data_IF_162307145749
#
_entry.id   IF_162307145749
#
_cell.length_a   1.000
_cell.length_b   1.000
_cell.length_c   1.000
_cell.angle_alpha   90.00
_cell.angle_beta   90.00
_cell.angle_gamma   90.00
#
_symmetry.space_group_name_H-M   'P 1'
#
loop_
_entity.id
_entity.type
_entity.pdbx_description
1 polymer ?
#
# COMPACT_ATOMS: atom_id res chain seq x y z
N UNK A 1 9.53 -1.88 15.85
CA UNK A 1 7.90 -2.52 16.10
C UNK A 1 7.51 -3.34 15.32
N UNK A 2 7.01 -4.27 15.98
CA UNK A 2 6.00 -5.09 15.13
C UNK A 2 4.49 -4.91 14.21
N UNK A 3 4.82 -4.92 13.16
CA UNK A 3 3.46 -4.49 12.56
C UNK A 3 2.80 -6.11 12.02
N UNK A 4 3.16 -7.16 12.51
CA UNK A 4 2.40 -8.34 12.41
C UNK A 4 3.22 -9.30 13.18
N UNK A 5 2.34 -10.25 13.79
CA UNK A 5 2.97 -11.43 14.72
C UNK A 5 2.53 -12.45 14.17
N UNK A 6 2.24 -12.44 12.79
CA UNK A 6 2.04 -13.69 12.16
C UNK A 6 3.23 -13.59 10.92
N UNK A 7 3.78 -15.47 10.51
CA UNK A 7 4.33 -15.21 9.26
C UNK A 7 3.82 -16.53 8.56
N UNK A 8 4.01 -15.90 6.98
CA UNK A 8 3.97 -17.16 6.30
C UNK A 8 5.07 -18.25 6.25
N UNK A 9 5.13 -19.65 6.38
CA UNK A 9 6.09 -20.83 6.27
C UNK A 9 6.29 -21.07 4.79
N UNK A 10 5.92 -20.58 3.94
CA UNK A 10 5.83 -21.56 2.61
C UNK A 10 4.48 -21.66 2.32
N UNK A 11 3.49 -22.31 3.45
CA UNK A 11 2.27 -23.43 3.14
C UNK A 11 1.45 -22.96 4.09
N UNK A 12 1.68 -22.30 5.32
CA UNK A 12 0.70 -21.53 6.15
C UNK A 12 1.04 -20.69 7.36
N UNK A 13 -0.08 -19.82 6.96
CA UNK A 13 0.50 -18.58 8.13
C UNK A 13 -0.36 -18.89 9.47
N UNK A 14 1.19 -18.59 10.12
CA UNK A 14 1.01 -19.06 11.61
C UNK A 14 1.63 -17.93 12.62
N UNK A 15 1.50 -17.85 13.32
CA UNK A 15 2.09 -16.80 14.67
C UNK A 15 3.60 -17.20 14.91
N UNK A 16 4.38 -15.85 14.94
CA UNK A 16 5.91 -16.13 15.75
C UNK A 16 6.08 -16.96 16.98
N UNK A 17 6.76 -17.63 16.70
CA UNK A 17 7.70 -18.36 18.09
C UNK A 17 7.74 -17.56 19.51
N UNK A 18 7.99 -17.48 20.61
CA UNK A 18 8.84 -16.60 21.78
C UNK A 18 10.28 -16.64 20.98
N UNK A 19 10.96 -17.46 20.44
CA UNK A 19 12.10 -17.44 19.96
C UNK A 19 12.47 -16.67 17.97
N UNK A 20 11.59 -16.70 17.46
CA UNK A 20 11.46 -16.09 16.40
C UNK A 20 11.06 -14.77 16.84
N UNK A 21 10.67 -13.78 17.40
CA UNK A 21 9.97 -12.73 17.95
C UNK A 21 11.36 -12.59 18.65
N UNK A 22 12.18 -13.13 19.84
CA UNK A 22 13.34 -12.48 20.19
C UNK A 22 14.54 -12.23 19.18
N UNK A 23 14.61 -13.12 18.21
CA UNK A 23 15.26 -12.80 16.96
C UNK A 23 15.19 -11.47 16.78
N UNK A 24 14.28 -11.06 16.39
CA UNK A 24 13.85 -10.28 15.75
C UNK A 24 13.96 -8.62 16.47
N UNK A 25 13.34 -8.84 17.87
CA UNK A 25 13.54 -7.84 19.04
C UNK A 25 14.84 -7.65 19.65
N UNK A 26 15.75 -9.01 19.35
CA UNK A 26 17.16 -8.23 19.33
C UNK A 26 18.25 -7.93 18.81
N UNK A 27 17.91 -7.50 17.53
CA UNK A 27 17.99 -6.31 16.39
C UNK A 27 17.51 -5.07 16.33
N UNK A 28 17.01 -4.70 17.57
CA UNK A 28 16.62 -3.51 18.02
C UNK A 28 17.91 -2.81 19.02
N UNK A 29 18.22 -1.85 19.29
CA UNK A 29 19.67 -1.44 19.98
C UNK A 29 20.75 -1.31 19.64
N UNK A 30 21.96 -0.90 20.07
CA UNK A 30 23.41 -0.70 19.77
C UNK A 30 24.23 -1.69 20.13
N UNK A 31 25.84 -1.84 20.26
CA UNK A 31 26.24 -2.19 20.94
C UNK A 31 26.19 -1.84 22.87
N UNK A 32 26.19 -0.35 22.69
CA UNK A 32 26.50 0.20 24.32
C UNK A 32 24.76 0.65 24.50
N UNK A 33 23.60 0.83 24.02
CA UNK A 33 22.40 1.24 24.33
C UNK A 33 21.21 -0.38 23.96
N UNK A 34 20.92 -0.21 25.53
CA UNK A 34 19.59 -1.51 24.99
C UNK A 34 18.39 -0.53 24.09
N UNK A 35 18.06 -1.65 23.10
CA UNK A 35 16.87 -1.71 22.20
C UNK A 35 15.55 -1.80 23.31
N UNK A 36 14.64 -0.82 22.50
CA UNK A 36 13.21 -1.09 23.16
C UNK A 36 12.65 -2.16 21.69
N UNK A 37 11.35 -2.72 22.36
CA UNK A 37 10.72 -3.31 21.07
C UNK A 37 9.34 -3.22 21.35
N UNK A 38 8.39 -3.39 20.99
CA UNK A 38 7.15 -2.68 20.96
C UNK A 38 6.04 -3.16 19.90
N UNK A 39 4.69 -3.13 19.68
CA UNK A 39 3.64 -3.35 18.87
C UNK A 39 3.28 -2.20 17.90
N UNK A 40 3.07 -1.91 17.01
CA UNK A 40 2.05 -1.08 16.08
C UNK A 40 0.52 -1.48 16.35
N UNK A 41 -0.20 -0.20 16.37
CA UNK A 41 -1.69 -0.17 16.72
C UNK A 41 -2.16 -1.41 16.11
N UNK A 42 -2.18 -2.02 14.66
CA UNK A 42 -2.69 -3.10 14.25
C UNK A 42 -2.82 -4.18 14.91
N UNK A 43 -2.17 -4.41 15.94
CA UNK A 43 -1.15 -5.23 16.68
C UNK A 43 -1.71 -5.34 18.27
N UNK A 44 -2.27 -6.34 18.73
CA UNK A 44 -2.29 -6.48 20.31
C UNK A 44 -1.12 -6.28 21.04
N UNK A 45 -0.85 -5.84 21.73
CA UNK A 45 -0.36 -6.07 22.98
C UNK A 45 0.28 -7.62 23.42
N UNK A 46 1.89 -7.36 23.47
CA UNK A 46 2.53 -8.68 24.12
C UNK A 46 1.62 -9.01 25.62
N UNK A 47 1.34 -10.36 25.67
CA UNK A 47 1.18 -10.84 27.35
C UNK A 47 2.45 -10.56 27.98
N UNK A 48 2.74 -10.55 29.44
CA UNK A 48 3.31 -10.55 30.07
C UNK A 48 4.75 -11.34 30.21
N UNK A 49 4.52 -12.33 30.13
CA UNK A 49 4.68 -13.83 30.03
C UNK A 49 6.06 -13.55 28.83
N UNK A 50 4.94 -13.51 27.74
CA UNK A 50 6.06 -13.38 26.96
C UNK A 50 7.10 -11.91 26.76
N UNK A 51 6.31 -11.09 27.17
CA UNK A 51 7.85 -9.83 26.99
C UNK A 51 8.87 -10.28 28.59
N UNK A 52 8.25 -10.78 29.17
CA UNK A 52 9.55 -11.76 30.03
C UNK A 52 10.37 -12.62 29.80
N UNK A 53 10.19 -13.26 29.00
CA UNK A 53 10.55 -13.97 28.11
C UNK A 53 11.65 -13.54 27.49
N UNK A 54 11.31 -12.64 26.47
CA UNK A 54 11.89 -11.72 25.50
C UNK A 54 12.67 -10.85 26.27
N UNK A 55 12.39 -10.07 27.30
CA UNK A 55 13.99 -10.06 28.08
C UNK A 55 14.85 -10.65 28.44
N UNK A 56 14.16 -11.40 29.15
CA UNK A 56 15.09 -12.68 30.10
C UNK A 56 15.89 -13.79 28.68
N UNK A 57 15.60 -13.66 27.84
CA UNK A 57 16.31 -14.46 26.68
C UNK A 57 15.94 -16.00 27.16
N UNK A 58 14.68 -16.12 27.73
CA UNK A 58 14.68 -17.41 28.30
C UNK A 58 13.38 -18.25 27.22
N UNK A 59 13.79 -19.30 26.52
CA UNK A 59 13.09 -19.74 25.09
C UNK A 59 13.50 -21.04 25.90
N UNK A 60 12.02 -21.94 25.18
CA UNK A 60 12.19 -23.35 24.78
C UNK A 60 13.12 -23.81 24.63
N UNK A 61 13.93 -24.98 24.82
CA UNK A 61 15.26 -25.98 24.06
C UNK A 61 14.62 -26.17 22.79
N UNK A 62 15.41 -26.81 21.88
CA UNK A 62 15.04 -27.50 20.35
C UNK A 62 14.82 -28.72 20.96
N UNK A 63 13.58 -29.68 20.45
CA UNK A 63 13.50 -30.84 20.74
C UNK A 63 13.86 -31.44 19.76
N UNK A 64 13.53 -31.28 18.74
CA UNK A 64 13.51 -32.06 17.01
C UNK A 64 14.25 -31.39 16.23
N UNK A 65 14.73 -32.26 15.67
CA UNK A 65 15.42 -31.52 14.19
C UNK A 65 15.23 -32.70 13.47
N UNK A 66 14.90 -31.34 12.00
CA UNK A 66 14.92 -32.07 10.94
C UNK A 66 16.12 -32.87 10.11
N UNK A 67 15.80 -33.99 9.88
CA UNK A 67 16.37 -35.24 9.21
C UNK A 67 16.26 -35.92 8.06
N UNK A 68 17.57 -35.44 7.37
CA UNK A 68 17.18 -36.34 5.84
C UNK A 68 18.41 -37.39 5.74
N UNK A 69 18.41 -38.45 5.45
CA UNK A 69 19.06 -39.48 5.15
C UNK A 69 20.55 -39.01 4.04
N UNK A 70 21.92 -39.44 4.48
CA UNK A 70 23.13 -38.73 3.97
C UNK A 70 23.26 -40.22 3.26
N UNK A 71 22.86 -41.87 3.30
CA UNK A 71 23.72 -42.56 2.64
C UNK A 71 22.56 -42.87 1.43
N UNK A 72 23.05 -41.99 0.34
CA UNK A 72 21.91 -42.44 -0.43
C UNK A 72 22.33 -43.25 -1.66
N UNK A 73 21.53 -44.21 -2.21
CA UNK A 73 21.44 -45.84 -3.15
C UNK A 73 21.55 -44.80 -4.57
N UNK A 74 22.53 -44.91 -5.65
CA UNK A 74 22.69 -44.60 -6.81
C UNK A 74 22.14 -45.37 -8.21
N UNK A 75 21.78 -46.86 -7.34
CA UNK A 75 21.68 -48.08 -7.95
C UNK A 75 20.87 -47.89 -9.18
N UNK A 76 19.58 -47.05 -8.52
CA UNK A 76 18.56 -46.76 -9.98
C UNK A 76 17.91 -45.87 -9.69
N UNK A 77 17.41 -44.59 -10.18
CA UNK A 77 16.49 -43.90 -9.82
C UNK A 77 15.16 -44.16 -8.87
N UNK A 78 14.91 -45.06 -8.88
CA UNK A 78 13.58 -45.89 -7.32
C UNK A 78 14.59 -46.14 -6.42
N UNK A 79 15.63 -46.90 -6.37
CA UNK A 79 16.30 -46.83 -5.30
C UNK A 79 16.87 -45.56 -3.96
N UNK A 80 17.22 -44.40 -5.27
CA UNK A 80 17.54 -43.29 -4.80
C UNK A 80 15.92 -42.49 -4.06
N UNK A 81 15.19 -42.91 -4.93
CA UNK A 81 13.76 -41.87 -4.31
C UNK A 81 13.50 -42.88 -2.55
N UNK A 82 13.56 -44.40 -3.25
CA UNK A 82 12.90 -45.25 -1.55
C UNK A 82 14.78 -44.71 -0.25
N UNK A 83 15.73 -44.37 -1.10
CA UNK A 83 16.98 -43.86 0.32
C UNK A 83 16.34 -42.46 0.72
N UNK A 84 16.10 -41.41 -0.20
CA UNK A 84 15.89 -39.92 0.20
C UNK A 84 14.77 -40.32 1.21
N UNK A 85 13.19 -41.74 1.14
CA UNK A 85 12.45 -41.37 2.28
C UNK A 85 13.07 -42.07 3.62
N UNK A 86 13.69 -42.77 3.91
CA UNK A 86 13.95 -43.36 5.26
C UNK A 86 13.44 -42.54 5.90
N UNK A 87 12.89 -43.23 7.32
CA UNK A 87 13.03 -41.97 8.12
C UNK A 87 13.83 -42.44 9.67
N UNK A 88 14.30 -41.21 10.50
CA UNK A 88 15.46 -41.49 11.16
C UNK A 88 15.14 -42.20 12.28
N UNK A 89 16.27 -42.99 12.60
CA UNK A 89 16.36 -44.16 13.78
C UNK A 89 15.87 -43.56 15.19
N UNK A 90 16.52 -41.80 15.25
CA UNK A 90 16.21 -42.09 16.84
C UNK A 90 14.70 -40.75 17.33
N UNK A 91 13.95 -41.10 18.19
CA UNK A 91 12.94 -40.06 18.24
C UNK A 91 13.25 -38.15 18.48
N UNK A 92 14.39 -37.77 18.62
CA UNK A 92 14.51 -36.59 18.65
C UNK A 92 14.57 -35.92 17.14
N UNK A 93 14.54 -36.79 16.17
CA UNK A 93 14.67 -36.44 14.80
C UNK A 93 13.48 -36.71 14.09
N UNK A 94 13.18 -35.74 13.16
CA UNK A 94 12.32 -35.87 12.23
C UNK A 94 12.03 -35.83 11.01
N UNK A 95 11.09 -36.70 10.11
CA UNK A 95 12.16 -36.54 8.73
C UNK A 95 12.17 -35.00 8.46
N UNK A 96 12.76 -34.63 8.05
CA UNK A 96 12.26 -32.89 6.48
C UNK A 96 10.97 -33.16 5.60
N UNK A 97 10.61 -32.28 5.84
CA UNK A 97 9.32 -32.47 4.90
C UNK A 97 9.85 -32.23 3.64
N UNK A 98 8.73 -33.06 2.32
CA UNK A 98 9.74 -33.12 1.15
C UNK A 98 9.85 -31.91 0.43
N UNK A 99 11.15 -31.62 0.45
CA UNK A 99 11.81 -30.55 -0.15
C UNK A 99 11.87 -30.73 -1.63
N UNK A 100 12.02 -29.76 -1.83
CA UNK A 100 11.81 -29.04 -3.88
C UNK A 100 12.70 -30.42 -4.37
N UNK A 101 13.64 -30.44 -3.74
CA UNK A 101 14.58 -31.57 -4.48
C UNK A 101 13.79 -32.40 -4.90
N UNK A 102 13.29 -33.19 -3.99
CA UNK A 102 12.58 -34.57 -4.27
C UNK A 102 11.56 -34.22 -4.76
N UNK A 103 10.39 -33.61 -4.79
CA UNK A 103 9.61 -33.50 -6.11
C UNK A 103 10.11 -32.89 -7.36
N UNK A 104 11.22 -32.38 -7.80
CA UNK A 104 12.06 -32.10 -8.55
C UNK A 104 12.28 -33.84 -9.34
N UNK A 105 12.78 -34.45 -8.85
CA UNK A 105 13.18 -35.80 -8.98
C UNK A 105 12.26 -36.68 -9.30
N UNK A 106 10.84 -36.32 -9.15
CA UNK A 106 9.82 -37.26 -8.73
C UNK A 106 9.22 -36.78 -10.49
N UNK A 107 9.08 -35.27 -10.86
CA UNK A 107 8.67 -34.81 -11.95
C UNK A 107 9.98 -35.03 -13.21
N UNK A 108 10.89 -34.53 -12.82
CA UNK A 108 12.00 -34.93 -14.26
C UNK A 108 11.97 -36.75 -14.32
N UNK A 109 11.69 -37.32 -13.50
CA UNK A 109 12.09 -38.55 -13.63
C UNK A 109 10.92 -38.90 -14.74
N UNK A 110 9.36 -38.58 -14.79
CA UNK A 110 8.48 -38.57 -15.55
C UNK A 110 9.13 -38.66 -16.99
N UNK A 111 9.87 -38.03 -17.23
CA UNK A 111 10.78 -37.68 -18.67
C UNK A 111 11.19 -39.24 -19.55
N UNK A 112 10.70 -39.87 -20.28
CA UNK A 112 11.29 -40.95 -21.11
C UNK A 112 12.50 -40.85 -21.47
N UNK A 113 12.97 -39.62 -21.89
CA UNK A 113 14.16 -39.25 -22.47
C UNK A 113 15.44 -38.91 -21.18
N UNK A 114 14.78 -38.44 -20.36
CA UNK A 114 15.71 -38.48 -18.82
C UNK A 114 16.04 -39.99 -18.39
N UNK A 115 14.58 -40.02 -18.20
CA UNK A 115 14.61 -42.25 -17.95
C UNK A 115 15.74 -42.84 -18.48
N UNK A 116 15.76 -43.35 -19.89
CA UNK A 116 16.77 -43.63 -20.97
C UNK A 116 18.31 -42.78 -20.57
N UNK A 117 18.51 -42.21 -20.18
CA UNK A 117 19.47 -41.56 -19.84
C UNK A 117 20.80 -42.05 -18.25
N UNK A 118 19.47 -42.20 -17.41
CA UNK A 118 19.65 -42.12 -16.06
C UNK A 118 19.86 -43.99 -15.83
N UNK A 119 20.43 -44.42 -16.57
CA UNK A 119 21.04 -45.90 -16.68
C UNK A 119 21.81 -46.44 -15.72
N UNK A 120 23.22 -45.58 -15.42
CA UNK A 120 23.99 -46.10 -14.71
C UNK A 120 23.99 -45.29 -13.33
N UNK A 121 24.89 -45.63 -12.68
CA UNK A 121 24.89 -45.15 -10.92
C UNK A 121 25.51 -43.66 -10.78
N UNK A 122 26.74 -43.52 -11.74
CA UNK A 122 26.88 -41.78 -12.38
C UNK A 122 26.03 -41.20 -12.87
N UNK A 123 25.05 -41.54 -14.06
CA UNK A 123 24.39 -40.90 -14.27
C UNK A 123 23.37 -40.28 -13.41
N UNK A 124 22.77 -41.27 -12.50
CA UNK A 124 21.76 -40.91 -11.41
C UNK A 124 22.30 -39.74 -10.76
N UNK A 125 23.68 -39.88 -10.14
CA UNK A 125 24.30 -39.29 -9.33
C UNK A 125 24.04 -37.52 -10.27
N UNK A 126 24.26 -37.38 -11.38
CA UNK A 126 24.04 -36.37 -11.75
C UNK A 126 23.03 -35.92 -12.31
N UNK A 127 22.10 -36.46 -12.43
CA UNK A 127 20.51 -36.74 -12.32
C UNK A 127 19.89 -36.07 -10.83
N UNK A 128 20.73 -36.45 -9.51
CA UNK A 128 20.42 -35.93 -8.56
C UNK A 128 20.66 -34.59 -8.34
N UNK A 129 22.29 -34.21 -8.11
CA UNK A 129 22.67 -33.09 -8.29
C UNK A 129 22.21 -31.91 -9.24
N UNK A 130 21.12 -31.99 -10.45
CA UNK A 130 20.56 -31.51 -11.49
C UNK A 130 19.51 -31.11 -10.37
N UNK A 131 18.67 -31.70 -9.53
CA UNK A 131 17.61 -31.85 -8.97
C UNK A 131 17.48 -30.99 -8.04
N UNK A 132 18.72 -30.99 -7.00
CA UNK A 132 19.43 -29.85 -6.19
C UNK A 132 18.98 -28.50 -6.35
N UNK A 133 18.93 -27.76 -8.25
CA UNK A 133 19.08 -26.46 -8.22
C UNK A 133 17.61 -25.78 -7.86
N UNK A 134 17.88 -24.91 -6.73
CA UNK A 134 16.78 -24.18 -6.80
C UNK A 134 15.56 -23.16 -7.68
N UNK A 135 14.20 -24.05 -6.96
CA UNK A 135 13.40 -22.72 -8.22
C UNK A 135 13.27 -21.57 -7.52
N UNK A 136 14.11 -20.56 -7.70
CA UNK A 136 13.97 -19.05 -7.34
C UNK A 136 13.04 -18.94 -8.37
N UNK A 137 12.44 -18.95 -9.35
CA UNK A 137 11.57 -18.40 -10.02
C UNK A 137 10.16 -18.97 -9.04
N UNK A 138 9.87 -19.69 -8.32
CA UNK A 138 8.71 -20.53 -7.95
C UNK A 138 8.02 -20.66 -9.22
N UNK A 139 7.87 -21.28 -10.36
CA UNK A 139 7.36 -21.99 -11.38
C UNK A 139 6.48 -22.71 -11.09
N UNK A 140 5.38 -23.27 -11.95
CA UNK A 140 5.09 -24.58 -11.59
C UNK A 140 6.14 -25.87 -11.50
N UNK A 141 5.89 -26.64 -10.56
CA UNK A 141 6.47 -27.41 -10.81
C UNK A 141 7.04 -28.40 -11.90
N UNK A 142 6.06 -28.36 -12.66
CA UNK A 142 6.24 -29.13 -14.56
C UNK A 142 7.17 -28.26 -15.09
N UNK A 143 6.97 -27.12 -15.39
CA UNK A 143 8.34 -26.50 -16.05
C UNK A 143 9.55 -26.17 -14.99
N UNK A 144 9.84 -26.60 -14.18
CA UNK A 144 10.80 -26.39 -13.45
C UNK A 144 11.89 -27.65 -13.47
N UNK A 145 10.93 -28.73 -13.52
CA UNK A 145 11.15 -30.32 -14.05
C UNK A 145 11.84 -30.19 -15.68
N UNK A 146 11.03 -29.58 -16.55
CA UNK A 146 11.76 -29.62 -17.59
C UNK A 146 13.25 -28.90 -17.98
N UNK A 147 13.00 -27.60 -17.17
CA UNK A 147 14.09 -26.79 -17.06
C UNK A 147 15.49 -28.03 -17.06
N UNK A 148 15.06 -28.39 -15.69
CA UNK A 148 16.18 -29.46 -14.94
C UNK A 148 16.13 -30.88 -15.84
N UNK A 149 15.40 -31.51 -16.72
CA UNK A 149 15.62 -32.16 -17.68
C UNK A 149 16.59 -31.71 -18.92
N UNK A 150 16.44 -30.44 -19.50
CA UNK A 150 16.88 -30.12 -20.06
C UNK A 150 18.08 -30.16 -19.80
N UNK A 151 19.31 -29.68 -18.60
CA UNK A 151 20.01 -29.69 -18.36
C UNK A 151 20.51 -30.36 -18.14
N UNK A 152 20.30 -31.90 -17.77
CA UNK A 152 20.46 -32.70 -17.03
C UNK A 152 20.95 -33.54 -18.64
N UNK A 153 19.84 -33.16 -19.61
CA UNK A 153 20.46 -33.74 -21.26
C UNK A 153 21.14 -33.65 -21.75
N UNK A 154 21.87 -32.09 -21.25
CA UNK A 154 22.87 -31.44 -22.03
C UNK A 154 24.03 -31.96 -21.76
N UNK A 155 23.65 -32.39 -19.92
CA UNK A 155 25.29 -32.77 -19.17
C UNK A 155 25.59 -34.16 -19.39
N UNK A 156 24.40 -34.88 -19.97
CA UNK A 156 24.95 -36.58 -20.49
C UNK A 156 25.16 -36.14 -21.84
N UNK A 157 25.02 -35.48 -22.83
CA UNK A 157 25.85 -35.25 -24.37
C UNK A 157 27.11 -35.35 -24.25
N UNK A 158 27.13 -35.69 -25.65
CA UNK A 158 28.79 -35.96 -26.13
C UNK A 158 30.18 -35.19 -25.53
N UNK A 159 29.35 -33.92 -25.28
CA UNK A 159 30.49 -32.17 -24.70
C UNK A 159 30.62 -32.67 -23.06
N UNK A 160 29.14 -33.25 -22.31
CA UNK A 160 29.50 -33.26 -20.91
C UNK A 160 29.59 -31.61 -19.87
N UNK A 161 28.88 -30.77 -21.33
CA UNK A 161 28.95 -29.49 -20.42
C UNK A 161 27.25 -29.04 -20.98
N UNK A 162 27.05 -28.04 -20.02
CA UNK A 162 26.16 -27.16 -21.28
C UNK A 162 26.67 -26.22 -22.35
N UNK A 163 25.92 -26.11 -23.41
CA UNK A 163 26.03 -25.32 -24.78
C UNK A 163 26.03 -24.26 -24.14
N UNK A 164 27.47 -23.23 -23.95
CA UNK A 164 28.03 -22.12 -23.82
C UNK A 164 26.54 -21.16 -24.49
N UNK A 165 26.23 -21.30 -26.31
CA UNK A 165 24.99 -20.53 -26.76
C UNK A 165 23.73 -20.47 -25.75
N UNK A 166 23.41 -21.40 -25.54
CA UNK A 166 22.18 -21.85 -24.66
C UNK A 166 22.21 -21.07 -23.32
N UNK A 167 23.41 -21.11 -22.53
CA UNK A 167 23.13 -20.84 -21.11
C UNK A 167 23.19 -19.17 -21.54
N UNK A 168 23.90 -18.21 -22.94
CA UNK A 168 24.34 -17.02 -23.12
C UNK A 168 22.78 -16.45 -23.50
N UNK A 169 21.97 -17.78 -24.02
CA UNK A 169 20.63 -16.67 -24.13
C UNK A 169 19.53 -16.79 -23.40
N UNK A 170 20.04 -17.57 -22.32
CA UNK A 170 18.92 -17.87 -20.99
C UNK A 170 19.46 -17.22 -20.53
N UNK A 171 20.97 -16.30 -19.67
CA UNK A 171 21.24 -15.38 -19.34
C UNK A 171 20.81 -13.95 -19.98
N UNK A 172 21.29 -13.74 -21.06
CA UNK A 172 20.17 -12.49 -21.87
C UNK A 172 19.08 -11.91 -21.41
N UNK A 173 17.97 -12.59 -21.23
CA UNK A 173 16.87 -12.67 -20.78
C UNK A 173 16.68 -11.86 -19.48
N UNK A 174 17.87 -12.00 -18.33
CA UNK A 174 17.45 -11.70 -17.25
C UNK A 174 18.66 -10.24 -17.52
N UNK A 175 19.29 -9.70 -18.29
CA UNK A 175 20.51 -8.52 -18.36
C UNK A 175 19.65 -7.62 -19.11
N UNK A 176 18.85 -6.74 -18.17
CA UNK A 176 17.98 -5.89 -18.24
C UNK A 176 17.26 -4.89 -16.99
N UNK A 177 17.67 -4.17 -16.81
CA UNK A 177 17.46 -2.88 -15.53
C UNK A 177 15.89 -2.34 -15.54
N UNK A 178 15.36 -2.21 -16.65
CA UNK A 178 13.87 -1.26 -16.95
C UNK A 178 12.88 -2.64 -16.16
N UNK A 179 11.71 -1.79 -16.06
CA UNK A 179 10.63 -2.60 -15.19
C UNK A 179 10.53 -1.93 -14.08
N UNK A 180 9.39 -2.02 -13.77
CA UNK A 180 8.82 -2.40 -12.10
C UNK A 180 9.54 -3.24 -11.24
N UNK A 181 9.03 -3.09 -9.69
CA UNK A 181 9.59 -3.90 -8.80
C UNK A 181 9.42 -5.80 -9.21
N UNK A 182 8.50 -5.99 -9.65
CA UNK A 182 7.82 -7.35 -9.66
C UNK A 182 9.04 -8.30 -11.29
N UNK A 183 8.72 -7.01 -12.25
CA UNK A 183 9.84 -7.62 -13.40
C UNK A 183 11.29 -7.37 -12.84
N UNK A 184 11.95 -7.11 -12.28
CA UNK A 184 13.18 -6.95 -11.68
C UNK A 184 13.13 -7.83 -10.90
N UNK A 185 12.58 -7.71 -9.88
CA UNK A 185 12.34 -9.53 -8.52
C UNK A 185 12.14 -10.54 -9.32
N UNK A 186 11.47 -10.86 -10.72
CA UNK A 186 11.49 -12.20 -11.26
C UNK A 186 12.32 -12.02 -12.19
N UNK A 187 13.70 -11.44 -12.69
CA UNK A 187 14.60 -11.61 -13.55
C UNK A 187 16.05 -11.69 -12.40
N UNK A 188 15.88 -11.20 -11.28
CA UNK A 188 16.73 -11.34 -10.45
C UNK A 188 16.61 -12.93 -9.99
N UNK A 189 15.49 -13.45 -9.42
CA UNK A 189 14.90 -14.90 -9.58
C UNK A 189 15.68 -15.87 -10.95
N UNK A 190 15.43 -15.55 -12.18
CA UNK A 190 15.79 -16.45 -12.70
C UNK A 190 17.53 -16.33 -13.00
N UNK A 191 18.25 -15.15 -13.28
CA UNK A 191 19.57 -14.78 -13.05
C UNK A 191 20.29 -15.64 -11.89
N UNK A 192 19.61 -15.83 -10.71
CA UNK A 192 20.08 -16.35 -9.80
C UNK A 192 20.01 -18.15 -9.33
N UNK A 193 18.80 -18.92 -10.50
CA UNK A 193 19.43 -20.08 -11.24
C UNK A 193 20.58 -19.88 -11.92
N UNK A 194 20.90 -19.51 -12.72
CA UNK A 194 21.98 -19.28 -13.70
C UNK A 194 23.51 -19.01 -12.68
N UNK A 195 23.27 -18.16 -11.77
CA UNK A 195 24.43 -17.66 -10.42
C UNK A 195 24.51 -19.63 -9.85
N UNK A 196 23.45 -20.04 -9.60
CA UNK A 196 23.64 -21.36 -9.15
C UNK A 196 24.60 -22.45 -10.13
N UNK A 197 24.08 -22.33 -10.93
CA UNK A 197 24.60 -23.25 -12.21
C UNK A 197 25.91 -23.47 -12.13
N UNK A 198 26.43 -21.58 -12.81
CA UNK A 198 28.04 -21.31 -12.47
C UNK A 198 28.66 -21.76 -11.63
N UNK A 199 28.36 -22.18 -10.68
CA UNK A 199 28.96 -22.71 -9.52
C UNK A 199 29.51 -23.87 -9.07
N UNK A 200 28.56 -24.68 -10.42
CA UNK A 200 29.22 -26.19 -10.78
C UNK A 200 29.88 -26.05 -12.27
N UNK A 201 31.35 -26.20 -11.36
CA UNK A 201 32.40 -25.97 -12.01
C UNK A 201 32.45 -27.19 -13.14
N UNK A 202 32.13 -28.48 -12.84
CA UNK A 202 32.34 -29.25 -13.41
C UNK A 202 30.77 -29.73 -14.96
N UNK A 203 30.28 -28.31 -14.99
CA UNK A 203 28.94 -28.35 -15.62
C UNK A 203 29.14 -27.78 -16.81
N UNK A 204 30.05 -26.28 -16.89
CA UNK A 204 30.56 -25.48 -17.94
C UNK A 204 31.69 -25.73 -18.37
N UNK A 205 32.26 -25.18 -19.87
CA UNK A 205 33.44 -25.15 -20.15
C UNK A 205 34.15 -23.88 -19.73
N UNK A 206 33.91 -23.15 -19.39
CA UNK A 206 34.45 -22.12 -18.84
C UNK A 206 33.69 -21.10 -17.58
N UNK A 207 33.72 -21.62 -16.36
CA UNK A 207 33.12 -21.86 -15.29
C UNK A 207 33.14 -20.21 -14.28
N UNK A 208 34.63 -19.42 -14.68
CA UNK A 208 35.15 -18.40 -14.47
C UNK A 208 34.25 -17.53 -14.75
N UNK A 209 34.33 -17.34 -16.16
CA UNK A 209 33.91 -16.37 -16.86
C UNK A 209 31.85 -16.53 -16.73
N UNK A 210 31.35 -17.63 -16.46
CA UNK A 210 30.10 -17.78 -16.13
C UNK A 210 29.65 -16.89 -14.82
N UNK A 211 30.34 -17.23 -13.63
CA UNK A 211 30.66 -16.85 -12.53
C UNK A 211 30.27 -15.47 -12.43
N UNK A 212 31.57 -14.72 -13.12
CA UNK A 212 31.51 -13.45 -12.76
C UNK A 212 30.30 -12.22 -13.83
N UNK A 213 30.27 -13.51 -14.70
CA UNK A 213 28.97 -12.67 -15.82
C UNK A 213 27.55 -12.46 -15.10
N UNK A 214 27.06 -13.36 -14.11
CA UNK A 214 26.23 -13.84 -13.50
C UNK A 214 26.11 -13.15 -12.76
N UNK A 215 27.00 -12.66 -11.90
CA UNK A 215 26.90 -11.88 -10.92
C UNK A 215 26.95 -10.71 -10.88
N UNK A 216 27.95 -10.22 -11.81
CA UNK A 216 27.54 -8.49 -12.93
C UNK A 216 26.15 -8.05 -13.23
N UNK A 217 25.64 -9.12 -13.25
CA UNK A 217 23.94 -9.05 -13.49
C UNK A 217 23.42 -9.01 -12.36
N UNK A 218 22.89 -9.85 -11.59
CA UNK A 218 22.38 -9.95 -10.65
C UNK A 218 22.95 -9.09 -9.59
N UNK A 219 23.76 -8.32 -9.66
CA UNK A 219 24.75 -6.72 -8.95
C UNK A 219 23.91 -5.51 -9.59
N UNK A 220 23.77 -5.33 -10.62
CA UNK A 220 23.48 -4.53 -11.58
C UNK A 220 21.72 -4.44 -11.50
N UNK A 221 20.81 -5.71 -11.45
CA UNK A 221 19.70 -5.86 -11.46
C UNK A 221 19.26 -5.56 -10.04
N UNK A 222 19.92 -6.15 -9.01
CA UNK A 222 19.69 -5.84 -7.65
C UNK A 222 20.02 -4.35 -7.14
N UNK A 223 21.00 -3.59 -7.62
CA UNK A 223 20.72 -1.81 -7.58
C UNK A 223 19.66 -1.22 -8.06
N UNK A 224 19.29 -1.96 -9.69
CA UNK A 224 17.94 -1.34 -10.09
C UNK A 224 16.09 -1.58 -9.21
N UNK A 225 16.76 -2.78 -8.32
CA UNK A 225 15.51 -3.30 -7.70
C UNK A 225 15.85 -1.78 -6.65
N UNK A 226 16.77 -1.90 -5.54
CA UNK A 226 17.43 -0.90 -4.50
C UNK A 226 16.57 0.30 -4.96
N UNK A 227 16.86 0.67 -6.11
CA UNK A 227 16.40 2.41 -6.60
C UNK A 227 15.01 2.18 -6.68
N UNK A 228 14.36 1.41 -7.02
CA UNK A 228 12.75 1.48 -7.39
C UNK A 228 12.26 1.12 -6.00
N UNK A 229 12.50 0.49 -5.40
CA UNK A 229 12.33 0.43 -3.94
C UNK A 229 12.40 2.16 -2.99
N UNK A 230 13.12 2.17 -3.23
CA UNK A 230 13.77 3.43 -2.66
C UNK A 230 12.45 4.70 -2.90
N UNK A 231 12.65 4.79 -4.14
CA UNK A 231 11.57 5.78 -5.13
C UNK A 231 10.32 5.41 -4.84
N UNK A 232 9.50 3.97 -4.81
CA UNK A 232 8.29 3.50 -4.09
C UNK A 232 7.73 3.91 -2.08
N UNK A 233 8.78 4.33 -1.57
CA UNK A 233 9.34 4.24 0.09
C UNK A 233 8.71 6.42 -0.39
N UNK A 234 9.89 6.38 -0.88
CA UNK A 234 9.79 8.20 -1.18
C UNK A 234 8.43 8.78 -1.45
N UNK A 235 7.71 8.11 -2.86
CA UNK A 235 6.38 8.50 -3.06
C UNK A 235 5.48 8.07 -2.37
N UNK A 236 5.60 6.89 -1.49
CA UNK A 236 4.49 6.22 -0.36
C UNK A 236 4.66 7.25 0.64
N UNK A 237 5.97 7.52 0.73
CA UNK A 237 6.21 9.14 2.66
C UNK A 237 5.54 10.31 1.82
N UNK A 238 5.98 10.43 0.82
CA UNK A 238 5.42 11.60 0.35
C UNK A 238 3.90 11.72 0.27
N UNK A 239 3.29 10.97 -0.23
CA UNK A 239 2.05 10.54 -0.48
C UNK A 239 1.30 10.27 0.31
N UNK A 240 1.52 10.29 1.60
CA UNK A 240 0.93 9.82 3.15
C UNK A 240 1.34 11.19 4.00
N UNK A 241 2.76 11.80 3.60
CA UNK A 241 2.83 13.19 4.22
C UNK A 241 1.83 13.96 3.31
N UNK A 242 1.94 14.33 2.13
CA UNK A 242 0.55 15.15 1.32
C UNK A 242 -0.60 14.98 1.56
N UNK A 243 -1.26 13.73 2.23
CA UNK A 243 -2.44 13.43 2.73
C UNK A 243 -2.11 13.81 3.65
N UNK A 244 -1.53 13.65 4.52
CA UNK A 244 -1.64 14.27 6.50
C UNK A 244 -1.58 16.14 5.91
N UNK A 245 -0.81 16.66 5.24
CA UNK A 245 -0.49 17.62 4.86
C UNK A 245 -2.15 18.41 4.67
N UNK A 246 -2.55 17.19 3.52
CA UNK A 246 -4.29 17.50 3.55
C UNK A 246 -5.30 17.53 4.28
N UNK A 247 -4.96 16.49 5.05
CA UNK A 247 -5.75 16.54 6.63
C UNK A 247 -4.94 17.41 7.50
N UNK A 248 -4.31 18.21 7.19
CA UNK A 248 -3.85 19.35 8.20
C UNK A 248 -3.18 20.46 8.33
N UNK A 249 -3.44 21.00 6.92
CA UNK A 249 -2.90 22.46 6.24
C UNK A 249 -4.77 22.62 6.22
N UNK A 250 -5.19 23.43 7.40
CA UNK A 250 -6.37 24.57 7.20
C UNK A 250 -5.79 25.13 5.70
N UNK A 251 -6.56 24.77 4.32
CA UNK A 251 -6.24 25.41 3.26
C UNK A 251 -6.31 26.91 3.49
N UNK A 252 -5.46 28.09 3.54
CA UNK A 252 -5.49 28.97 4.35
C UNK A 252 -6.21 29.80 3.10
N UNK A 253 -7.60 30.36 3.76
CA UNK A 253 -8.52 30.64 2.54
C UNK A 253 -9.02 32.05 3.24
N UNK A 254 -8.91 33.16 2.56
CA UNK A 254 -8.78 34.29 3.07
C UNK A 254 -9.95 34.73 2.20
N UNK A 255 -11.02 35.69 3.23
CA UNK A 255 -11.98 36.52 2.43
C UNK A 255 -11.81 37.79 2.67
N UNK A 256 -11.22 38.33 1.51
CA UNK A 256 -11.28 39.95 1.25
C UNK A 256 -12.65 41.28 1.92
N UNK A 257 -12.29 42.09 2.23
CA UNK A 257 -13.14 43.04 2.88
C UNK A 257 -14.90 43.15 1.85
N UNK A 258 -14.05 43.50 0.38
CA UNK A 258 -15.50 43.46 -0.73
C UNK A 258 -16.23 41.82 -1.37
N UNK A 259 -15.73 40.94 -0.13
CA UNK A 259 -16.32 39.66 -0.21
C UNK A 259 -15.70 38.52 -1.22
N UNK A 260 -14.34 39.09 -1.83
CA UNK A 260 -13.85 38.13 -2.63
C UNK A 260 -13.09 37.06 -1.64
N UNK A 261 -13.17 35.46 -2.33
CA UNK A 261 -12.65 34.26 -1.21
C UNK A 261 -11.40 33.83 -2.52
N UNK A 262 -10.35 33.92 -1.90
CA UNK A 262 -9.28 33.23 -2.49
C UNK A 262 -8.48 32.25 -1.27
N UNK A 263 -8.10 31.06 -2.26
CA UNK A 263 -7.74 30.16 -1.43
C UNK A 263 -6.04 29.87 -2.20
N UNK A 264 -5.03 29.64 -1.36
CA UNK A 264 -3.74 29.53 -1.89
C UNK A 264 -3.62 30.93 -2.87
N UNK A 265 -3.77 31.33 -2.75
CA UNK A 265 -3.82 32.30 -3.93
C UNK A 265 -4.83 32.97 -4.88
N UNK A 266 -5.65 31.97 -4.86
CA UNK A 266 -6.39 31.74 -6.21
C UNK A 266 -7.57 32.67 -6.24
N UNK A 267 -8.87 33.12 -6.53
CA UNK A 267 -9.64 33.58 -6.72
C UNK A 267 -10.63 32.68 -6.79
N UNK A 268 -11.66 32.40 -5.95
CA UNK A 268 -12.86 31.12 -6.37
C UNK A 268 -14.23 31.42 -6.24
N UNK A 269 -14.38 32.84 -6.52
CA UNK A 269 -15.94 33.18 -6.04
C UNK A 269 -15.77 34.28 -5.43
N UNK A 270 -17.09 35.46 -5.12
CA UNK A 270 -17.89 36.24 -4.08
C UNK A 270 -19.29 35.25 -3.57
N UNK A 271 -18.82 36.63 -1.94
CA UNK A 271 -20.21 36.18 -1.38
C UNK A 271 -21.08 37.25 -1.28
N UNK A 272 -21.87 37.47 -1.61
CA UNK A 272 -22.72 38.47 -1.75
C UNK A 272 -23.73 37.98 -0.76
N UNK A 273 -24.24 39.05 0.43
CA UNK A 273 -25.12 38.11 1.82
C UNK A 273 -24.97 37.47 2.15
N UNK A 274 -25.59 36.05 1.89
CA UNK A 274 -25.73 34.87 2.10
C UNK A 274 -25.39 34.16 1.12
N UNK A 275 -24.88 34.45 -0.12
CA UNK A 275 -25.03 34.14 -1.05
C UNK A 275 -23.66 33.74 -1.55
N UNK A 276 -23.06 32.61 -2.49
CA UNK A 276 -21.61 32.29 -2.65
C UNK A 276 -22.10 32.20 -4.27
N UNK A 277 -21.31 33.30 -5.12
CA UNK A 277 -20.75 32.98 -7.01
C UNK A 277 -19.75 32.82 -7.05
N UNK A 278 -19.64 31.37 -7.62
CA UNK A 278 -18.30 31.27 -8.07
C UNK A 278 -18.06 31.49 -9.51
N UNK A 279 -16.51 31.70 -9.01
CA UNK A 279 -16.15 32.17 -10.65
C UNK A 279 -15.68 30.73 -11.60
N UNK A 280 -16.25 31.05 -12.94
CA UNK A 280 -16.20 29.92 -14.16
C UNK A 280 -15.19 29.94 -14.53
N UNK A 281 -14.25 30.93 -14.83
CA UNK A 281 -13.08 30.92 -15.50
C UNK A 281 -12.34 29.81 -15.05
N UNK A 282 -12.16 29.23 -14.35
CA UNK A 282 -10.85 27.99 -13.76
C UNK A 282 -11.71 26.53 -13.93
N UNK A 283 -11.80 26.28 -15.24
CA UNK A 283 -12.26 25.06 -15.26
C UNK A 283 -11.32 23.42 -15.17
N UNK A 284 -10.60 24.12 -14.00
CA UNK A 284 -9.72 22.91 -14.18
C UNK A 284 -9.45 22.02 -13.46
N UNK A 285 -8.60 20.77 -12.78
CA UNK A 285 -8.62 19.98 -11.66
C UNK A 285 -8.69 20.46 -10.81
N UNK A 286 -7.84 21.21 -10.63
CA UNK A 286 -7.66 21.96 -8.83
C UNK A 286 -8.67 22.65 -8.97
N UNK A 287 -9.32 22.95 -9.23
CA UNK A 287 -10.91 23.92 -9.46
C UNK A 287 -11.77 23.41 -8.43
N UNK A 288 -12.02 21.95 -8.78
CA UNK A 288 -12.62 20.93 -7.93
C UNK A 288 -12.33 20.62 -6.25
N UNK A 289 -11.03 20.93 -5.88
CA UNK A 289 -10.52 20.81 -4.69
C UNK A 289 -10.51 21.90 -4.36
N UNK A 290 -10.41 23.04 -4.71
CA UNK A 290 -10.46 24.65 -4.64
C UNK A 290 -11.93 24.94 -3.75
N UNK A 291 -13.21 24.53 -5.06
CA UNK A 291 -14.42 24.59 -4.41
C UNK A 291 -15.05 23.40 -3.15
N UNK A 292 -14.32 22.37 -2.85
CA UNK A 292 -14.20 21.59 -1.59
C UNK A 292 -13.88 22.48 -0.52
N UNK A 293 -13.10 23.14 -0.72
CA UNK A 293 -12.14 23.78 0.36
C UNK A 293 -12.75 24.86 0.99
N UNK A 294 -13.11 25.62 -0.06
CA UNK A 294 -13.93 26.86 -0.17
C UNK A 294 -15.43 26.49 1.22
N UNK A 295 -15.81 25.63 0.57
CA UNK A 295 -17.45 25.01 1.37
C UNK A 295 -17.06 24.81 2.73
N UNK A 296 -16.07 25.06 3.68
CA UNK A 296 -15.94 24.25 4.52
C UNK A 296 -15.91 25.67 5.23
N UNK A 297 -15.41 27.29 5.06
CA UNK A 297 -14.90 27.94 5.06
C UNK A 297 -16.30 29.11 4.81
N UNK A 298 -16.97 28.66 3.93
CA UNK A 298 -18.24 29.22 3.89
C UNK A 298 -19.38 29.15 4.81
N UNK A 299 -18.96 27.94 5.31
CA UNK A 299 -20.13 27.91 6.18
C UNK A 299 -19.87 28.21 7.80
N UNK A 300 -18.98 28.10 8.20
CA UNK A 300 -18.33 29.34 9.17
C UNK A 300 -18.49 30.79 9.13
N UNK A 301 -18.04 31.49 8.23
CA UNK A 301 -17.89 32.93 7.57
C UNK A 301 -19.96 33.28 7.59
N UNK A 302 -20.38 32.50 6.85
CA UNK A 302 -22.18 32.24 6.87
C UNK A 302 -22.55 32.36 7.85
N UNK A 303 -22.22 31.44 8.91
CA UNK A 303 -22.71 31.66 10.63
C UNK A 303 -22.42 33.07 11.57
N UNK A 304 -20.93 32.97 11.22
CA UNK A 304 -20.45 34.56 11.51
C UNK A 304 -21.34 35.88 11.48
N UNK A 305 -21.55 36.01 10.11
CA UNK A 305 -22.49 36.96 9.07
C UNK A 305 -24.05 36.69 10.26
N UNK A 306 -24.56 35.41 9.79
CA UNK A 306 -25.75 35.38 10.64
C UNK A 306 -25.60 36.19 11.76
N UNK A 307 -24.97 35.26 13.07
CA UNK A 307 -24.65 36.08 13.97
C UNK A 307 -24.85 37.71 14.36
N UNK A 308 -24.13 38.28 13.24
CA UNK A 308 -24.11 39.35 13.36
C UNK A 308 -25.32 40.31 13.26
N UNK A 309 -26.07 39.42 12.21
CA UNK A 309 -27.09 40.13 11.39
C UNK A 309 -28.71 39.36 12.40
N UNK A 310 -28.27 38.70 13.54
CA UNK A 310 -29.16 38.56 14.23
C UNK A 310 -28.96 39.70 15.48
N UNK A 311 -27.81 40.23 15.89
CA UNK A 311 -27.66 41.23 16.58
C UNK A 311 -27.39 42.71 16.41
N UNK A 312 -28.08 42.84 14.79
CA UNK A 312 -27.94 44.15 14.36
C UNK A 312 -29.11 44.75 14.60
N UNK A 313 -28.87 46.75 14.88
CA UNK A 313 -30.20 47.16 15.18
C UNK A 313 -31.27 46.99 13.96
N UNK A 314 -32.55 47.75 14.51
CA UNK A 314 -33.61 47.36 13.32
C UNK A 314 -33.51 48.31 11.99
N UNK A 315 -32.92 49.26 12.20
CA UNK A 315 -32.43 50.63 11.17
C UNK A 315 -31.04 49.90 9.98
N UNK A 316 -30.67 49.04 10.31
CA UNK A 316 -29.83 48.07 9.92
C UNK A 316 -30.06 47.46 8.73
N UNK A 317 -31.43 47.17 8.48
CA UNK A 317 -32.34 46.39 7.73
C UNK A 317 -33.08 47.77 6.95
N UNK A 318 -33.49 47.38 5.27
CA UNK A 318 -34.07 48.42 4.85
C UNK A 318 -34.98 47.21 3.93
N UNK A 319 -35.81 47.57 3.03
CA UNK A 319 -37.12 46.64 2.45
C UNK A 319 -36.78 48.08 1.06
N UNK A 320 -36.43 46.91 0.36
CA UNK A 320 -36.14 47.87 -1.50
C UNK A 320 -37.71 47.83 -1.72
N UNK A 321 -37.77 48.71 -2.75
CA UNK A 321 -38.87 48.40 -3.67
C UNK A 321 -39.26 47.68 -4.32
N UNK A 322 -38.04 46.58 -4.69
CA UNK A 322 -38.38 44.99 -5.42
C UNK A 322 -38.90 44.29 -4.76
N UNK A 323 -39.39 44.41 -3.02
CA UNK A 323 -39.50 43.38 -2.28
C UNK A 323 -38.44 42.75 -1.69
N UNK A 324 -36.86 43.34 -1.43
CA UNK A 324 -35.90 42.55 -1.42
C UNK A 324 -35.67 43.43 0.08
N UNK A 325 -34.90 42.21 1.50
CA UNK A 325 -34.53 42.77 2.78
C UNK A 325 -33.23 43.22 2.15
N UNK A 326 -32.29 43.88 2.55
CA UNK A 326 -31.18 44.75 1.99
C UNK A 326 -30.46 44.50 3.74
N UNK A 327 -28.93 43.87 3.80
CA UNK A 327 -28.28 44.21 4.73
C UNK A 327 -27.25 44.71 4.08
N UNK A 328 -26.65 45.57 4.86
CA UNK A 328 -25.23 46.06 4.77
C UNK A 328 -24.79 46.41 2.85
N UNK A 329 -26.06 46.75 2.19
CA UNK A 329 -26.12 46.68 1.09
C UNK A 329 -26.17 45.67 -0.08
N UNK A 330 -26.53 44.09 0.39
CA UNK A 330 -26.80 43.02 0.06
C UNK A 330 -27.71 42.06 0.02
N UNK A 331 -28.40 41.83 -0.69
CA UNK A 331 -30.17 41.36 -0.47
C UNK A 331 -30.02 39.99 0.52
N UNK A 332 -30.21 39.77 1.71
CA UNK A 332 -30.27 38.58 2.45
C UNK A 332 -32.04 38.04 2.44
N UNK A 333 -32.96 38.58 2.39
CA UNK A 333 -34.29 37.92 2.19
C UNK A 333 -34.71 38.88 0.78
N UNK A 334 -36.25 37.85 0.45
CA UNK A 334 -36.95 38.44 -0.36
C UNK A 334 -38.79 38.43 0.20
N UNK A 335 -39.49 39.28 0.22
CA UNK A 335 -40.70 39.20 0.18
C UNK A 335 -41.26 38.35 -0.84
N UNK A 336 -42.54 36.93 -0.01
CA UNK A 336 -43.03 36.26 -0.97
C UNK A 336 -44.60 36.37 -0.78
N UNK A 337 -45.32 35.55 -1.47
CA UNK A 337 -46.86 36.08 -1.14
C UNK A 337 -47.03 34.76 -0.02
N UNK A 338 -47.33 35.91 1.59
CA UNK A 338 -47.85 35.33 2.53
C UNK A 338 -49.67 35.09 2.36
N UNK A 339 -50.12 35.20 3.98
CA UNK A 339 -51.74 34.84 3.79
C UNK A 339 -52.37 36.10 3.44
N UNK A 340 -51.98 37.61 3.90
CA UNK A 340 -52.62 38.51 3.39
C UNK A 340 -51.47 39.41 2.25
N UNK A 341 -52.48 40.51 1.76
CA UNK A 341 -51.50 41.90 1.42
C UNK A 341 -50.60 42.71 2.66
N UNK A 342 -51.18 42.61 3.46
CA UNK A 342 -50.58 43.31 4.73
C UNK A 342 -49.66 42.08 6.12
N UNK A 343 -49.58 40.90 5.65
CA UNK A 343 -48.95 40.01 6.16
C UNK A 343 -48.08 39.08 4.64
N UNK A 344 -47.09 39.93 4.26
CA UNK A 344 -46.03 38.97 3.43
C UNK A 344 -45.32 37.98 3.86
N UNK A 345 -44.95 36.79 3.66
CA UNK A 345 -44.08 36.13 4.24
C UNK A 345 -42.56 35.91 3.48
N UNK A 346 -41.89 36.19 4.20
CA UNK A 346 -40.12 36.26 4.06
C UNK A 346 -39.67 34.86 3.69
N UNK A 347 -38.73 34.33 2.73
CA UNK A 347 -37.87 33.87 1.58
C UNK A 347 -36.71 34.20 1.71
N UNK A 348 -35.99 33.41 2.81
CA UNK A 348 -34.34 33.91 2.75
C UNK A 348 -33.36 33.60 1.67
N UNK A 349 -32.67 34.42 1.11
CA UNK A 349 -31.72 34.13 0.21
C UNK A 349 -30.52 33.61 0.23
N UNK A 350 -30.03 32.55 0.77
CA UNK A 350 -29.43 31.92 1.05
C UNK A 350 -28.47 30.50 0.84
N UNK A 351 -27.44 29.90 0.50
CA UNK A 351 -26.75 29.07 -0.41
C UNK A 351 -27.01 27.82 0.45
N UNK A 352 -26.91 26.73 -0.16
CA UNK A 352 -26.69 25.15 -0.14
C UNK A 352 -25.85 24.80 1.27
N UNK A 353 -24.94 26.14 1.86
CA UNK A 353 -24.12 25.35 2.88
C UNK A 353 -24.34 26.25 4.27
N UNK A 354 -25.31 26.94 4.04
CA UNK A 354 -25.92 27.59 5.68
C UNK A 354 -25.90 26.69 6.73
N UNK A 355 -25.95 26.70 7.83
CA UNK A 355 -26.46 26.19 8.50
C UNK A 355 -27.64 25.69 8.57
N UNK A 356 -28.49 24.49 9.34
CA UNK A 356 -29.92 24.74 9.33
C UNK A 356 -30.39 25.65 10.33
N UNK A 357 -29.41 25.55 11.42
CA UNK A 357 -30.12 26.07 12.75
C UNK A 357 -30.17 27.45 12.66
N UNK A 358 -28.68 28.19 12.03
CA UNK A 358 -28.92 29.42 11.85
C UNK A 358 -29.95 30.35 10.70
N UNK A 359 -30.08 29.07 9.88
CA UNK A 359 -31.12 29.54 8.99
C UNK A 359 -32.52 29.55 9.76
N UNK A 360 -32.78 28.87 10.55
CA UNK A 360 -34.65 29.08 10.89
C UNK A 360 -34.30 30.20 12.11
N UNK A 361 -33.18 30.57 12.90
CA UNK A 361 -33.27 31.69 13.41
C UNK A 361 -33.15 33.07 12.36
N UNK A 362 -32.88 33.17 11.84
CA UNK A 362 -32.59 34.13 10.67
C UNK A 362 -33.65 34.27 10.10
N UNK A 363 -34.85 33.35 9.79
CA UNK A 363 -36.03 33.24 8.91
C UNK A 363 -37.02 34.20 10.15
N UNK A 364 -37.14 33.69 11.53
CA UNK A 364 -37.84 33.70 12.36
C UNK A 364 -37.40 35.70 12.61
N UNK A 365 -36.41 35.71 13.02
CA UNK A 365 -35.44 37.32 12.83
C UNK A 365 -36.37 38.26 11.87
N UNK A 366 -36.29 37.99 10.68
CA UNK A 366 -36.65 38.68 9.61
C UNK A 366 -38.20 39.12 9.02
N UNK A 367 -38.77 37.47 9.95
CA UNK A 367 -40.29 38.13 9.91
C UNK A 367 -41.09 39.23 10.81
N UNK A 368 -39.96 38.77 12.17
CA UNK A 368 -40.61 39.50 13.12
C UNK A 368 -40.32 41.50 13.13
N UNK A 369 -39.27 41.43 12.36
CA UNK A 369 -38.82 43.05 11.68
C UNK A 369 -39.56 42.79 11.00
N UNK A 370 -39.91 42.13 9.50
CA UNK A 370 -41.19 42.67 9.21
C UNK A 370 -42.46 43.30 9.10
N UNK A 371 -42.97 42.67 10.50
CA UNK A 371 -43.92 42.28 11.32
C UNK A 371 -44.34 44.07 11.77
N UNK A 372 -42.99 44.02 12.50
CA UNK A 372 -43.05 45.37 13.63
C UNK A 372 -42.44 46.68 12.63
N UNK A 373 -42.16 46.39 10.99
CA UNK A 373 -42.11 47.39 10.50
C UNK A 373 -43.10 47.70 9.35
N UNK A 374 -44.12 47.11 9.01
CA UNK A 374 -45.87 46.91 8.58
C UNK A 374 -46.31 47.41 9.90
N UNK A 375 -46.38 47.30 10.83
CA UNK A 375 -47.52 47.76 11.89
C UNK A 375 -46.57 49.40 12.60
N UNK A 376 -45.68 49.87 12.12
CA UNK A 376 -44.83 51.03 12.43
C UNK A 376 -45.36 52.33 11.17
N UNK A 377 -45.48 51.44 9.53
CA UNK A 377 -45.59 52.02 8.60
C UNK A 377 -47.02 52.15 8.62
N UNK A 378 -47.68 51.41 8.17
CA UNK A 378 -49.21 50.66 7.92
C UNK A 378 -49.87 50.97 8.65
N UNK A 379 -49.83 51.50 10.16
CA UNK A 379 -50.58 51.25 11.24
C UNK A 379 -51.91 51.48 11.13
N UNK A 380 -52.53 52.47 10.20
CA UNK A 380 -53.69 52.90 10.17
C UNK A 380 -54.69 51.63 9.44
N UNK A 381 -53.79 51.01 8.56
CA UNK A 381 -54.36 50.37 7.43
C UNK A 381 -54.87 49.09 8.18
N UNK A 382 -53.37 48.34 9.41
CA UNK A 382 -53.55 47.59 10.38
C UNK A 382 -54.61 47.58 11.35
N UNK A 383 -54.79 48.45 11.66
CA UNK A 383 -56.19 48.99 12.93
C UNK A 383 -57.48 49.12 12.18
N UNK A 384 -57.49 48.89 10.75
CA UNK A 384 -58.58 49.02 10.37
C UNK A 384 -59.49 47.58 10.47
#
# INVERSE_FOLDING_TARGET
AFASVRKFDGRLTRELTPSELGQIAGRAGRHMNDGTFGVTARVSPFGPDLVGALEAHDFEPVRILQWRSRDLDFSSVEALRQSLQQAPQSGWLARAHTVDDVIALENVSQNPQVRALASAPAAIRTLWDVCQIPDYRKISSHDHAELLGRIYCHLMSDSGHIPEDWLAAQVAHSDRTDGDIDTLANRIAHIRTWTFVSHRSEWLADPEHWQARTRDIEERLSDALHERLTLRFVDRRTSVLMKRLRDKDDLFTEIASDGGIYVEDHFVGRLGGFRFTPDTTSADIHGKAARHAAARVLSDELGKRAARLLEAPAEALTLAPNGEILWEGAAVARLSRGESPLAPAVTLITDEHMPAAEEEKLQRHLAAWLENHIATLLKPLVEL
#
